data_IF_718830273261
#
_entry.id   IF_718830273261
#
_cell.length_a   1.000
_cell.length_b   1.000
_cell.length_c   1.000
_cell.angle_alpha   90.00
_cell.angle_beta   90.00
_cell.angle_gamma   90.00
#
_symmetry.space_group_name_H-M   'P 1'
#
loop_
_entity.id
_entity.type
_entity.pdbx_description
1 polymer ?
#
# COMPACT_ATOMS: atom_id res chain seq x y z
N UNK A 1 9.06 -13.95 92.42
CA UNK A 1 7.63 -14.53 91.39
C UNK A 1 6.74 -13.34 91.11
N UNK A 2 7.09 -12.38 89.73
CA UNK A 2 5.80 -11.77 89.21
C UNK A 2 5.63 -12.24 88.32
N UNK A 3 4.08 -12.75 88.10
CA UNK A 3 3.84 -12.93 86.18
C UNK A 3 3.53 -11.76 85.76
N UNK A 4 3.89 -11.87 84.58
CA UNK A 4 3.62 -10.44 83.93
C UNK A 4 2.52 -10.85 82.49
N UNK A 5 1.96 -10.34 82.41
CA UNK A 5 0.69 -10.64 81.99
C UNK A 5 0.93 -10.26 80.19
N UNK A 6 0.75 -11.04 79.56
CA UNK A 6 0.61 -10.70 77.85
C UNK A 6 -0.99 -9.91 77.57
N UNK A 7 -0.66 -8.97 76.65
CA UNK A 7 -1.77 -8.45 76.44
C UNK A 7 -2.22 -8.80 74.61
N UNK A 8 -3.11 -9.36 73.82
CA UNK A 8 -2.86 -9.99 72.61
C UNK A 8 -3.46 -8.40 71.73
N UNK A 9 -2.17 -8.37 70.41
CA UNK A 9 -2.67 -7.13 69.46
C UNK A 9 -3.99 -7.70 68.58
N UNK A 10 -4.58 -6.80 68.67
CA UNK A 10 -5.65 -7.15 67.34
C UNK A 10 -4.44 -6.73 65.74
N UNK A 11 -4.35 -7.56 65.03
CA UNK A 11 -4.33 -7.37 63.52
C UNK A 11 -5.70 -6.47 62.98
N UNK A 12 -5.05 -5.64 62.50
CA UNK A 12 -6.41 -4.82 61.24
C UNK A 12 -5.73 -5.40 60.29
N UNK A 13 -6.86 -5.93 59.58
CA UNK A 13 -6.80 -6.64 58.26
C UNK A 13 -7.07 -5.35 56.62
N UNK A 14 -5.82 -4.42 56.54
CA UNK A 14 -6.38 -3.88 55.75
C UNK A 14 -7.18 -4.53 54.32
N UNK A 15 -7.99 -4.43 53.87
CA UNK A 15 -8.74 -4.79 52.27
C UNK A 15 -8.06 -3.92 51.28
N UNK A 16 -7.27 -4.42 50.99
CA UNK A 16 -7.11 -3.51 49.22
C UNK A 16 -8.05 -3.93 48.10
N UNK A 17 -8.93 -2.94 48.36
CA UNK A 17 -9.28 -3.04 46.87
C UNK A 17 -8.40 -3.29 45.52
N UNK A 18 -8.05 -4.65 45.09
CA UNK A 18 -7.55 -4.52 43.36
C UNK A 18 -8.00 -3.77 42.59
N UNK A 19 -7.79 -2.53 41.81
CA UNK A 19 -8.40 -1.98 40.63
C UNK A 19 -8.35 -2.92 39.82
N UNK A 20 -9.00 -3.50 39.49
CA UNK A 20 -9.33 -4.30 37.87
C UNK A 20 -9.37 -3.30 36.38
N UNK A 21 -8.02 -3.43 36.55
CA UNK A 21 -8.23 -2.47 34.64
C UNK A 21 -9.07 -2.43 34.03
N UNK A 22 -10.18 -1.25 33.83
CA UNK A 22 -10.82 -1.00 32.81
C UNK A 22 -10.71 -2.07 31.33
N UNK A 23 -11.13 -2.86 30.97
CA UNK A 23 -11.20 -3.35 29.97
C UNK A 23 -11.17 -2.36 28.68
N UNK A 24 -10.24 -1.78 28.15
CA UNK A 24 -10.07 -0.99 27.18
C UNK A 24 -11.47 -1.06 26.67
N UNK A 25 -12.20 -0.12 25.89
CA UNK A 25 -13.27 -0.11 25.37
C UNK A 25 -12.78 -0.63 23.81
N UNK A 26 -12.87 -1.74 23.39
CA UNK A 26 -13.02 -2.41 21.71
C UNK A 26 -13.94 -1.64 20.97
N UNK A 27 -13.97 -0.34 20.93
CA UNK A 27 -15.09 -0.01 19.45
C UNK A 27 -15.03 -0.81 19.10
N UNK A 28 -16.77 -1.10 18.90
CA UNK A 28 -17.07 -2.32 17.14
C UNK A 28 -16.71 -1.83 15.98
N UNK A 29 -16.77 -2.40 15.08
CA UNK A 29 -16.03 -2.42 13.34
C UNK A 29 -16.62 -1.60 13.25
N UNK A 30 -16.07 -0.48 11.89
CA UNK A 30 -17.29 0.26 11.41
C UNK A 30 -18.20 -0.28 10.35
N UNK A 31 -19.34 0.16 10.49
CA UNK A 31 -20.47 -0.63 9.82
C UNK A 31 -20.41 -0.60 8.36
N UNK A 32 -19.29 0.15 7.76
CA UNK A 32 -18.44 0.35 6.72
C UNK A 32 -17.83 -1.06 6.47
N UNK A 33 -17.57 -1.92 7.51
CA UNK A 33 -16.63 -3.12 7.30
C UNK A 33 -17.34 -4.25 6.96
N UNK A 34 -17.52 -4.73 5.46
CA UNK A 34 -18.45 -5.93 5.26
C UNK A 34 -17.79 -7.28 5.55
N UNK A 35 -16.61 -7.59 4.84
CA UNK A 35 -15.59 -8.50 5.33
C UNK A 35 -14.31 -8.07 5.82
N UNK A 36 -13.79 -8.81 6.88
CA UNK A 36 -12.57 -8.89 7.51
C UNK A 36 -11.53 -10.21 7.93
N UNK A 37 -10.75 -10.18 6.59
CA UNK A 37 -10.17 -11.86 6.68
C UNK A 37 -8.63 -11.65 6.85
N UNK A 38 -8.11 -12.66 6.54
CA UNK A 38 -6.23 -13.19 6.50
C UNK A 38 -6.61 -13.97 5.11
N UNK A 39 -5.43 -13.34 4.13
CA UNK A 39 -5.50 -14.07 3.22
C UNK A 39 -4.77 -15.58 2.98
N UNK A 40 -4.16 -15.69 4.30
CA UNK A 40 -3.97 -17.29 4.04
C UNK A 40 -3.40 -17.30 6.21
N UNK A 41 -3.78 -18.48 6.41
CA UNK A 41 -4.10 -18.66 7.94
C UNK A 41 -2.19 -19.07 8.51
N UNK A 42 -2.29 -19.84 7.31
CA UNK A 42 0.06 -19.92 7.10
C UNK A 42 0.22 -19.84 6.11
N UNK A 43 1.39 -19.78 5.89
CA UNK A 43 2.66 -19.78 4.62
C UNK A 43 3.32 -20.40 4.69
N UNK A 44 4.50 -20.56 3.90
CA UNK A 44 5.56 -21.14 3.79
C UNK A 44 7.04 -20.82 4.21
N UNK A 45 6.80 -19.10 4.93
CA UNK A 45 7.61 -17.78 5.51
C UNK A 45 7.09 -17.46 6.81
N UNK A 46 7.85 -16.97 7.55
CA UNK A 46 7.06 -16.39 8.77
C UNK A 46 7.35 -14.99 8.92
N UNK A 47 7.61 -14.18 7.87
CA UNK A 47 7.46 -12.41 7.57
C UNK A 47 7.20 -12.66 6.28
N UNK A 48 6.18 -11.19 6.13
CA UNK A 48 5.38 -10.70 5.06
C UNK A 48 5.30 -9.72 5.25
N UNK A 49 4.94 -8.53 3.95
CA UNK A 49 4.93 -6.97 4.39
C UNK A 49 4.74 -7.11 2.54
N UNK A 50 4.04 -5.25 2.36
CA UNK A 50 3.95 -4.80 1.21
C UNK A 50 3.11 -5.46 0.42
N UNK A 51 1.65 -5.50 0.60
CA UNK A 51 0.87 -5.98 -0.22
C UNK A 51 0.61 -5.44 -1.09
N UNK A 52 -0.03 -5.54 -2.01
CA UNK A 52 -0.65 -5.10 -3.65
C UNK A 52 -2.17 -5.67 -4.00
N UNK A 53 -3.03 -5.65 -4.60
CA UNK A 53 -4.28 -6.08 -4.85
C UNK A 53 -4.98 -5.88 -5.89
N UNK A 54 -5.37 -6.62 -7.33
CA UNK A 54 -6.01 -6.19 -8.26
C UNK A 54 -7.16 -7.08 -8.55
N UNK A 55 -8.20 -6.67 -8.79
CA UNK A 55 -9.54 -7.37 -9.76
C UNK A 55 -9.24 -7.92 -10.55
N UNK A 56 -9.38 -9.49 -10.80
CA UNK A 56 -9.05 -10.03 -12.22
C UNK A 56 -10.81 -10.81 -12.49
N UNK A 57 -10.79 -11.09 -13.51
CA UNK A 57 -12.37 -11.77 -14.42
C UNK A 57 -12.89 -12.75 -13.55
N UNK A 58 -11.89 -13.44 -12.43
CA UNK A 58 -12.58 -14.32 -11.80
C UNK A 58 -12.41 -14.34 -10.08
N UNK A 59 -12.29 -12.86 -10.11
CA UNK A 59 -12.36 -12.55 -8.46
C UNK A 59 -11.20 -11.42 -8.11
N UNK A 60 -10.32 -12.01 -7.31
CA UNK A 60 -9.12 -10.80 -6.18
C UNK A 60 -8.16 -12.10 -6.94
N UNK A 61 -7.02 -11.09 -6.92
CA UNK A 61 -5.34 -11.38 -6.91
C UNK A 61 -4.66 -10.15 -6.31
N UNK A 62 -3.63 -10.83 -5.23
CA UNK A 62 -3.12 -10.63 -4.34
C UNK A 62 -1.58 -10.79 -4.54
N UNK A 63 -0.97 -9.72 -3.78
CA UNK A 63 0.54 -10.05 -4.49
C UNK A 63 1.48 -9.55 -2.95
N UNK A 64 2.53 -9.54 -2.41
CA UNK A 64 3.38 -9.25 -1.44
C UNK A 64 4.26 -9.99 -1.36
N UNK A 65 5.81 -8.92 -0.67
CA UNK A 65 7.07 -9.98 -0.16
C UNK A 65 6.90 -11.01 0.66
N UNK A 66 7.61 -12.06 0.97
CA UNK A 66 7.69 -13.06 1.89
C UNK A 66 8.80 -14.03 2.07
N UNK A 67 9.38 -13.84 3.38
CA UNK A 67 10.84 -14.72 3.68
C UNK A 67 11.18 -14.98 4.98
N UNK A 68 11.84 -14.83 5.11
CA UNK A 68 12.45 -15.72 6.60
C UNK A 68 12.45 -13.93 7.41
N UNK A 69 13.14 -12.62 7.18
CA UNK A 69 12.83 -11.78 7.19
C UNK A 69 12.85 -10.56 5.80
N UNK A 70 11.91 -9.47 6.25
CA UNK A 70 12.63 -8.40 4.95
C UNK A 70 14.06 -7.95 4.46
N UNK A 71 14.54 -8.10 3.46
CA UNK A 71 16.14 -8.03 3.37
C UNK A 71 16.63 -8.87 3.39
N UNK A 72 16.46 -10.46 3.45
CA UNK A 72 16.83 -11.76 3.28
C UNK A 72 16.77 -12.52 1.80
N UNK A 73 17.99 -13.11 1.40
CA UNK A 73 17.88 -13.64 0.20
C UNK A 73 16.78 -14.28 -0.18
N UNK A 74 15.92 -15.49 1.06
CA UNK A 74 15.19 -16.08 0.46
C UNK A 74 13.84 -15.35 0.22
N UNK A 75 13.40 -13.90 0.63
CA UNK A 75 12.55 -13.32 0.35
C UNK A 75 12.14 -13.17 -1.20
N UNK A 76 10.72 -13.75 -1.68
CA UNK A 76 9.88 -13.71 -2.73
C UNK A 76 8.88 -12.84 -3.52
N UNK A 77 8.34 -13.22 -3.96
CA UNK A 77 6.92 -12.19 -4.46
C UNK A 77 6.16 -13.76 -4.59
N UNK A 78 4.46 -13.52 -3.58
CA UNK A 78 3.80 -14.55 -3.31
C UNK A 78 2.67 -13.81 -3.81
N UNK A 79 2.08 -14.60 -4.46
CA UNK A 79 0.42 -14.35 -4.82
C UNK A 79 -0.69 -15.22 -4.09
N UNK A 80 -1.87 -14.87 -3.86
CA UNK A 80 -3.01 -15.79 -3.77
C UNK A 80 -3.99 -14.80 -4.82
N UNK A 81 -4.79 -15.96 -4.47
CA UNK A 81 -6.25 -15.44 -5.70
C UNK A 81 -7.45 -15.77 -4.45
N UNK A 82 -8.25 -14.90 -5.05
CA UNK A 82 -9.91 -15.15 -4.36
C UNK A 82 -10.71 -15.34 -5.38
N UNK A 83 -11.67 -16.44 -5.01
CA UNK A 83 -12.58 -16.61 -5.68
C UNK A 83 -13.56 -17.48 -5.29
N UNK A 84 -14.68 -17.09 -5.49
CA UNK A 84 -15.80 -17.77 -4.60
C UNK A 84 -15.53 -17.11 -2.79
N UNK A 85 -15.60 -18.24 -1.77
CA UNK A 85 -15.62 -17.75 -0.90
C UNK A 85 -13.71 -17.50 -0.12
N UNK A 86 -13.25 -17.52 -0.95
CA UNK A 86 -12.03 -17.84 -0.15
C UNK A 86 -10.43 -17.35 -0.76
N UNK A 87 -9.46 -17.51 -0.19
CA UNK A 87 -8.46 -17.12 -0.69
C UNK A 87 -7.97 -18.91 -0.93
N UNK A 88 -6.65 -18.51 -2.24
CA UNK A 88 -5.89 -20.02 -2.36
C UNK A 88 -4.43 -19.96 -1.39
N UNK A 89 -3.94 -20.86 -1.19
CA UNK A 89 -2.55 -21.22 -0.65
C UNK A 89 -1.87 -20.10 -1.18
N UNK A 90 -0.75 -19.44 -0.99
CA UNK A 90 0.01 -18.62 -1.57
C UNK A 90 0.87 -19.12 -2.38
N UNK A 91 1.55 -18.63 -3.86
CA UNK A 91 2.22 -19.46 -4.28
C UNK A 91 3.71 -18.52 -5.00
N UNK A 92 4.98 -18.77 -4.60
CA UNK A 92 5.31 -18.04 -4.95
C UNK A 92 6.08 -17.58 -6.59
N UNK A 93 5.67 -16.74 -6.97
CA UNK A 93 5.56 -16.18 -8.49
C UNK A 93 7.00 -15.13 -8.85
N UNK A 94 7.77 -15.05 -8.18
CA UNK A 94 9.07 -14.09 -8.61
C UNK A 94 10.06 -14.31 -7.50
N UNK A 95 10.98 -15.18 -7.78
CA UNK A 95 12.17 -14.88 -7.22
C UNK A 95 13.54 -13.95 -7.36
N UNK A 96 14.23 -13.68 -6.32
CA UNK A 96 15.76 -12.35 -6.53
C UNK A 96 17.00 -13.70 -7.02
N UNK A 97 16.63 -14.86 -7.69
CA UNK A 97 17.68 -15.57 -8.23
C UNK A 97 18.62 -14.70 -9.39
N UNK A 98 19.86 -14.93 -9.12
CA UNK A 98 20.61 -14.35 -10.31
C UNK A 98 21.63 -15.48 -10.86
N UNK A 99 22.17 -15.36 -12.61
CA UNK A 99 22.68 -16.19 -13.14
C UNK A 99 23.88 -16.52 -12.38
N UNK A 100 24.80 -16.04 -11.75
CA UNK A 100 25.70 -16.53 -10.75
C UNK A 100 25.45 -17.32 -9.72
N UNK A 101 23.64 -17.73 -9.52
CA UNK A 101 23.46 -18.65 -8.79
C UNK A 101 22.96 -18.13 -7.49
N UNK A 102 23.14 -17.05 -7.09
CA UNK A 102 23.30 -16.17 -5.90
C UNK A 102 21.63 -15.33 -5.71
N UNK A 103 21.09 -15.68 -4.40
CA UNK A 103 19.72 -15.05 -4.51
C UNK A 103 19.78 -13.45 -3.71
N UNK A 104 19.29 -12.67 -4.18
CA UNK A 104 18.67 -10.86 -3.75
C UNK A 104 17.51 -11.22 -3.00
N UNK A 105 17.37 -10.73 -1.85
CA UNK A 105 15.28 -10.14 -2.02
C UNK A 105 14.83 -9.20 -2.73
N UNK A 106 13.94 -10.14 -3.19
CA UNK A 106 12.67 -9.47 -3.45
C UNK A 106 11.89 -8.47 -2.61
N UNK A 107 11.17 -7.74 -3.56
CA UNK A 107 11.03 -5.88 -2.79
C UNK A 107 9.47 -5.72 -3.30
N UNK A 108 8.79 -5.13 -2.92
CA UNK A 108 7.50 -3.94 -3.17
C UNK A 108 6.75 -4.66 -4.24
N UNK A 109 5.98 -5.95 -4.57
CA UNK A 109 5.41 -5.82 -5.28
C UNK A 109 4.06 -4.70 -5.95
N UNK A 110 3.46 -4.74 -7.06
CA UNK A 110 2.85 -3.70 -7.91
C UNK A 110 1.89 -4.45 -8.62
N UNK A 111 0.47 -4.67 -8.40
CA UNK A 111 -0.01 -5.82 -9.32
C UNK A 111 -0.86 -4.57 -10.28
N UNK A 112 -1.30 -4.34 -11.61
CA UNK A 112 -1.83 -3.70 -12.12
C UNK A 112 -2.39 -3.85 -13.48
N UNK A 113 -3.50 -3.50 -13.44
CA UNK A 113 -4.67 -4.03 -14.92
C UNK A 113 -4.93 -2.74 -15.94
N UNK A 114 -3.82 -2.39 -16.38
CA UNK A 114 -4.51 -2.00 -17.79
C UNK A 114 -5.96 -2.05 -18.30
N UNK A 115 -6.68 -0.81 -19.06
CA UNK A 115 -7.60 -0.94 -19.93
C UNK A 115 -7.76 -1.88 -21.39
N UNK A 116 -6.67 -2.05 -21.52
CA UNK A 116 -5.94 -3.00 -22.55
C UNK A 116 -4.54 -3.46 -22.47
N UNK A 117 -4.53 -4.86 -22.45
CA UNK A 117 -3.49 -5.79 -22.36
C UNK A 117 -2.89 -6.60 -21.10
N UNK A 118 -1.98 -7.22 -20.59
CA UNK A 118 -1.82 -8.27 -20.00
C UNK A 118 -1.93 -7.58 -18.19
N UNK A 119 -2.21 -8.14 -17.34
CA UNK A 119 -1.75 -8.00 -16.37
C UNK A 119 -0.33 -7.84 -15.55
N UNK A 120 -0.01 -6.72 -15.29
CA UNK A 120 1.49 -6.48 -14.71
C UNK A 120 1.51 -6.87 -13.92
N UNK A 121 2.84 -7.16 -13.24
CA UNK A 121 3.26 -7.39 -11.98
C UNK A 121 4.79 -6.57 -11.65
N UNK A 122 4.69 -5.54 -11.29
CA UNK A 122 6.01 -4.84 -11.33
C UNK A 122 6.63 -5.19 -9.52
N UNK A 123 8.06 -5.52 -9.43
CA UNK A 123 9.01 -5.99 -8.23
C UNK A 123 10.39 -5.19 -8.16
N UNK A 124 10.56 -5.42 -7.41
CA UNK A 124 12.09 -4.98 -7.52
C UNK A 124 13.19 -5.64 -7.41
N UNK A 125 14.19 -6.37 -7.21
CA UNK A 125 15.34 -6.79 -6.87
C UNK A 125 16.62 -6.17 -6.61
N UNK A 126 17.01 -6.65 -5.36
CA UNK A 126 18.72 -5.94 -5.20
C UNK A 126 19.08 -6.11 -3.32
N UNK A 127 20.29 -5.99 -3.27
CA UNK A 127 20.68 -5.90 -2.16
C UNK A 127 19.97 -5.09 -0.74
N UNK A 128 19.58 -4.22 -1.16
CA UNK A 128 18.61 -3.45 -0.59
C UNK A 128 17.72 -2.44 -1.35
N UNK A 129 16.46 -1.44 -0.61
CA UNK A 129 16.47 -0.10 -1.41
C UNK A 129 17.31 0.99 -2.64
N UNK A 130 18.16 0.74 -1.75
CA UNK A 130 19.58 1.84 -2.13
C UNK A 130 20.31 1.21 -3.52
N UNK A 131 20.05 -0.10 -3.71
CA UNK A 131 21.16 -0.20 -4.54
C UNK A 131 20.12 -1.66 -5.57
N UNK A 132 18.86 -1.69 -5.58
CA UNK A 132 17.92 -2.18 -5.74
C UNK A 132 17.38 -1.86 -7.74
N UNK A 133 16.90 -2.54 -8.59
CA UNK A 133 16.52 -2.20 -9.45
C UNK A 133 15.28 -2.43 -10.43
N UNK A 134 14.12 -2.20 -11.03
CA UNK A 134 13.00 -2.82 -11.55
C UNK A 134 13.10 -3.91 -11.96
N UNK A 135 12.41 -4.31 -12.17
CA UNK A 135 11.22 -5.95 -12.89
C UNK A 135 10.13 -5.97 -12.91
N UNK A 136 9.43 -6.74 -14.25
CA UNK A 136 8.30 -6.72 -14.53
C UNK A 136 7.92 -8.01 -15.33
N UNK A 137 7.07 -8.45 -14.80
CA UNK A 137 6.27 -9.47 -15.21
C UNK A 137 4.80 -9.38 -16.06
N UNK A 138 4.52 -9.95 -17.29
CA UNK A 138 2.98 -9.89 -17.77
C UNK A 138 2.54 -11.46 -17.72
N UNK A 139 0.89 -11.28 -17.56
CA UNK A 139 0.12 -12.15 -17.72
C UNK A 139 -0.81 -12.46 -18.49
N UNK A 140 -1.59 -13.26 -19.23
CA UNK A 140 -2.41 -13.07 -19.81
C UNK A 140 -3.56 -14.23 -19.44
N UNK A 141 -3.09 -14.52 -18.55
CA UNK A 141 -4.54 -15.74 -17.86
C UNK A 141 -5.12 -15.22 -16.73
N UNK A 142 -5.08 -13.88 -16.06
CA UNK A 142 -5.55 -13.36 -14.76
C UNK A 142 -4.62 -13.76 -13.89
N UNK A 143 -3.06 -13.85 -14.03
CA UNK A 143 -1.77 -13.96 -13.35
C UNK A 143 -2.02 -15.66 -12.40
N UNK A 144 -2.45 -16.75 -13.14
CA UNK A 144 -1.88 -17.80 -13.21
C UNK A 144 -0.75 -18.51 -13.70
N UNK A 145 -0.27 -17.87 -14.73
CA UNK A 145 1.21 -18.11 -15.20
C UNK A 145 1.30 -16.81 -15.41
N UNK A 146 2.88 -16.40 -15.62
CA UNK A 146 3.69 -15.10 -15.29
C UNK A 146 4.50 -15.41 -16.80
N UNK A 147 5.22 -14.05 -17.73
CA UNK A 147 6.10 -14.22 -17.88
C UNK A 147 7.39 -14.16 -17.81
N UNK A 148 8.85 -14.34 -18.38
CA UNK A 148 9.82 -14.73 -17.80
C UNK A 148 10.23 -13.13 -17.22
N UNK A 149 11.09 -12.76 -16.67
CA UNK A 149 11.25 -11.51 -15.53
C UNK A 149 11.52 -10.21 -16.83
N UNK A 150 11.01 -8.91 -16.88
CA UNK A 150 11.58 -8.39 -18.08
C UNK A 150 12.42 -7.12 -16.76
N UNK A 151 13.54 -6.52 -17.51
CA UNK A 151 14.39 -5.39 -16.52
C UNK A 151 14.09 -4.62 -17.04
N UNK A 152 13.54 -3.65 -15.95
CA UNK A 152 13.42 -2.30 -16.89
C UNK A 152 14.50 -1.75 -17.32
N UNK A 153 14.48 -0.85 -18.15
CA UNK A 153 15.80 -0.02 -18.35
C UNK A 153 16.41 1.07 -17.32
N UNK A 154 17.93 1.07 -17.46
CA UNK A 154 18.71 1.36 -16.29
C UNK A 154 18.02 3.10 -16.37
N UNK A 155 17.75 3.36 -14.99
CA UNK A 155 17.36 4.77 -14.40
C UNK A 155 16.13 4.13 -13.71
N UNK A 156 15.54 2.97 -14.60
CA UNK A 156 13.34 3.03 -14.14
C UNK A 156 13.41 2.11 -13.34
N UNK A 157 12.73 2.57 -12.23
CA UNK A 157 12.56 1.37 -11.02
C UNK A 157 10.58 0.55 -11.22
N UNK A 158 10.06 1.89 -11.91
CA UNK A 158 8.49 1.20 -12.06
C UNK A 158 7.90 1.77 -10.84
N UNK A 159 6.46 1.50 -10.66
CA UNK A 159 5.65 2.19 -9.48
C UNK A 159 6.59 1.22 -8.26
N UNK A 160 7.18 2.31 -7.50
CA UNK A 160 7.39 1.62 -6.31
C UNK A 160 6.72 1.05 -5.18
N UNK A 161 5.61 1.18 -4.89
CA UNK A 161 4.64 0.73 -4.14
C UNK A 161 3.13 0.78 -4.48
N UNK A 162 2.79 2.12 -4.44
CA UNK A 162 1.24 2.37 -5.00
C UNK A 162 1.17 2.18 -6.42
N UNK A 163 -0.36 1.59 -6.98
CA UNK A 163 -0.42 0.98 -8.17
C UNK A 163 0.05 2.69 -8.88
N UNK A 164 0.34 2.32 -10.72
CA UNK A 164 0.41 3.41 -12.04
C UNK A 164 -1.26 3.67 -11.52
N UNK A 165 -1.38 4.62 -12.59
CA UNK A 165 -2.64 4.77 -13.14
C UNK A 165 -2.71 5.38 -14.44
N UNK A 166 -3.75 4.57 -14.90
CA UNK A 166 -4.39 5.05 -16.43
C UNK A 166 -4.33 6.47 -16.34
N UNK A 167 -3.75 7.30 -17.81
CA UNK A 167 -4.12 8.52 -18.36
C UNK A 167 -5.06 8.51 -19.10
N UNK A 168 -6.00 9.53 -19.70
CA UNK A 168 -6.56 9.46 -20.47
C UNK A 168 -5.85 9.59 -22.24
N UNK A 169 -4.71 9.28 -22.32
CA UNK A 169 -3.80 9.10 -23.32
C UNK A 169 -3.46 8.28 -23.55
N UNK A 170 -3.71 6.80 -22.69
CA UNK A 170 -3.58 5.43 -22.45
C UNK A 170 -2.11 5.06 -22.06
N UNK A 171 -1.25 6.11 -21.52
CA UNK A 171 -0.04 6.24 -20.84
C UNK A 171 -0.31 5.41 -19.52
N UNK A 172 0.63 5.22 -18.95
CA UNK A 172 0.88 4.52 -17.51
C UNK A 172 2.14 5.56 -16.70
N UNK A 173 0.90 5.89 -15.52
CA UNK A 173 1.56 7.06 -15.05
C UNK A 173 2.20 6.34 -13.37
N UNK A 174 3.76 6.38 -13.17
CA UNK A 174 3.93 5.87 -11.99
C UNK A 174 4.46 6.34 -11.01
N UNK A 175 4.32 6.22 -9.71
CA UNK A 175 5.39 6.71 -8.55
C UNK A 175 5.79 6.23 -8.34
N UNK A 176 7.26 6.78 -8.51
CA UNK A 176 9.02 6.00 -8.21
C UNK A 176 9.41 7.19 -7.27
N UNK A 177 10.25 6.37 -6.68
CA UNK A 177 11.29 6.96 -5.47
C UNK A 177 12.53 6.49 -5.67
N UNK A 178 14.03 6.69 -5.93
CA UNK A 178 15.38 6.25 -4.58
C UNK A 178 15.48 6.67 -3.80
N UNK A 179 16.58 5.96 -2.66
CA UNK A 179 16.72 5.83 -1.72
C UNK A 179 18.23 6.12 -1.93
N UNK A 180 19.21 6.03 -2.62
CA UNK A 180 20.89 5.82 -2.97
C UNK A 180 21.17 7.22 -2.04
N UNK A 181 20.91 8.51 -2.56
CA UNK A 181 21.43 10.09 -2.21
C UNK A 181 20.58 10.52 -1.39
N UNK A 182 19.72 9.70 -0.49
CA UNK A 182 18.76 10.53 0.53
C UNK A 182 17.09 10.01 -0.28
N UNK A 183 16.27 10.24 0.35
CA UNK A 183 14.58 9.84 -0.06
C UNK A 183 14.18 11.36 -1.43
N UNK A 184 14.15 10.59 -2.71
CA UNK A 184 13.78 11.67 -3.49
C UNK A 184 12.31 10.85 -4.31
N UNK A 185 11.40 11.79 -4.43
CA UNK A 185 10.42 10.97 -5.42
C UNK A 185 10.65 11.73 -6.96
N UNK A 186 10.21 10.44 -7.54
CA UNK A 186 10.11 10.61 -9.04
C UNK A 186 8.91 10.06 -10.10
N UNK A 187 8.15 10.84 -11.13
CA UNK A 187 7.20 9.74 -11.80
C UNK A 187 8.07 9.21 -12.72
N UNK A 188 7.59 7.97 -13.00
CA UNK A 188 7.86 7.59 -14.56
C UNK A 188 6.81 7.34 -15.29
N UNK A 189 6.73 7.52 -16.86
CA UNK A 189 5.49 7.21 -17.39
C UNK A 189 5.75 6.02 -18.82
N UNK A 190 5.00 5.39 -18.57
CA UNK A 190 5.18 4.13 -19.50
C UNK A 190 4.37 4.65 -21.03
N UNK A 191 4.84 5.01 -21.93
CA UNK A 191 4.20 4.99 -23.17
C UNK A 191 3.96 3.45 -24.04
N UNK A 192 2.71 2.84 -24.46
CA UNK A 192 2.61 1.78 -25.13
C UNK A 192 1.90 2.48 -26.15
N UNK A 193 2.79 2.29 -27.57
CA UNK A 193 2.27 2.90 -28.67
C UNK A 193 0.77 2.40 -28.99
N UNK A 194 -0.22 3.14 -29.66
CA UNK A 194 -1.54 3.23 -29.79
C UNK A 194 -1.84 2.23 -30.95
N UNK A 195 -2.61 1.37 -31.11
CA UNK A 195 -2.73 0.58 -32.40
C UNK A 195 -2.31 -0.64 -32.04
N UNK A 196 -1.74 -1.01 -31.10
CA UNK A 196 -1.33 -2.46 -31.03
C UNK A 196 -2.17 -3.32 -29.91
N UNK A 197 -3.38 -3.83 -30.63
CA UNK A 197 -3.89 -4.80 -30.06
C UNK A 197 -2.84 -6.05 -29.51
N UNK A 198 -3.51 -6.14 -28.21
CA UNK A 198 -1.66 -7.00 -27.53
C UNK A 198 -0.82 -7.06 -28.35
N UNK A 199 0.08 -5.90 -29.23
CA UNK A 199 1.15 -5.81 -29.50
C UNK A 199 1.92 -4.95 -29.06
N UNK A 200 1.63 -4.12 -28.59
CA UNK A 200 2.44 -3.61 -27.60
C UNK A 200 2.65 -3.66 -26.23
N UNK A 201 2.13 -4.62 -25.79
CA UNK A 201 2.49 -4.98 -24.41
C UNK A 201 3.98 -6.05 -24.94
N UNK A 202 4.74 -6.17 -25.80
CA UNK A 202 6.36 -7.32 -25.52
C UNK A 202 7.33 -7.02 -24.96
N UNK A 203 8.09 -7.72 -24.45
CA UNK A 203 9.02 -7.71 -23.47
C UNK A 203 9.92 -6.81 -23.67
N UNK A 204 10.33 -6.62 -25.50
CA UNK A 204 11.11 -5.59 -25.57
C UNK A 204 10.57 -4.44 -25.69
N UNK A 205 9.44 -4.33 -25.74
CA UNK A 205 8.77 -2.97 -25.61
C UNK A 205 8.53 -2.49 -24.61
N UNK A 206 8.26 -3.60 -23.38
CA UNK A 206 8.72 -3.10 -22.00
C UNK A 206 10.08 -2.73 -21.18
N UNK A 207 10.61 -3.56 -21.77
CA UNK A 207 12.11 -3.12 -22.00
C UNK A 207 13.16 -2.04 -22.13
N UNK A 208 12.27 -1.74 -24.02
CA UNK A 208 13.05 -0.24 -23.96
C UNK A 208 12.78 1.02 -23.36
N UNK A 209 13.98 1.94 -23.88
CA UNK A 209 14.32 2.66 -22.86
C UNK A 209 13.24 4.23 -23.11
N UNK A 210 13.22 3.74 -24.91
CA UNK A 210 12.14 4.93 -25.27
C UNK A 210 10.43 4.46 -24.61
N UNK A 211 10.11 3.66 -24.42
CA UNK A 211 8.84 3.82 -23.74
C UNK A 211 8.57 4.48 -22.52
N UNK A 212 10.15 4.75 -21.98
CA UNK A 212 10.03 5.28 -20.43
C UNK A 212 10.36 6.66 -20.51
N UNK A 213 9.73 7.50 -19.31
CA UNK A 213 10.02 8.78 -19.42
C UNK A 213 9.98 9.10 -17.91
N UNK A 214 10.92 9.93 -17.57
CA UNK A 214 11.19 10.01 -16.12
C UNK A 214 10.93 11.93 -15.82
N UNK A 215 9.83 12.17 -15.12
CA UNK A 215 10.09 13.38 -14.65
C UNK A 215 10.86 13.17 -12.94
N UNK A 216 11.37 14.38 -12.44
CA UNK A 216 12.02 14.91 -11.18
C UNK A 216 13.60 14.81 -11.39
N UNK A 217 14.22 15.46 -10.06
CA UNK A 217 13.39 15.05 -8.83
C UNK A 217 12.18 16.06 -8.40
N UNK A 218 11.13 15.63 -7.66
CA UNK A 218 10.00 16.52 -7.19
C UNK A 218 10.18 17.25 -5.91
N UNK A 219 11.21 16.84 -5.21
CA UNK A 219 11.65 17.02 -3.76
C UNK A 219 12.92 17.49 -3.43
N UNK A 220 13.15 18.15 -2.88
CA UNK A 220 14.93 18.32 -2.06
C UNK A 220 14.79 17.62 -1.01
N UNK A 221 15.60 16.34 -0.68
CA UNK A 221 15.49 15.54 0.87
C UNK A 221 16.25 16.25 1.47
N UNK A 222 16.46 17.38 1.71
CA UNK A 222 17.33 18.19 2.56
C UNK A 222 15.98 19.26 3.39
N UNK A 223 14.86 19.56 2.63
CA UNK A 223 13.77 19.62 3.41
C UNK A 223 12.75 18.71 3.30
N UNK A 224 12.19 17.83 2.30
CA UNK A 224 11.53 16.96 2.55
C UNK A 224 12.06 15.30 2.18
N UNK A 225 12.72 14.46 3.08
CA UNK A 225 12.96 13.19 2.62
C UNK A 225 11.63 12.49 2.62
N UNK A 226 11.10 12.31 0.80
CA UNK A 226 9.85 11.58 0.99
C UNK A 226 9.99 10.68 -0.60
N UNK A 227 9.48 9.48 -0.12
CA UNK A 227 8.89 8.46 -0.98
C UNK A 227 8.21 7.95 -1.31
N UNK A 228 7.81 6.93 -2.25
CA UNK A 228 6.40 5.85 -2.21
C UNK A 228 4.99 7.05 -2.65
N UNK A 229 5.14 7.79 -3.88
CA UNK A 229 4.19 8.27 -4.33
C UNK A 229 2.80 7.99 -4.54
N UNK A 230 1.76 7.93 -3.97
CA UNK A 230 0.52 7.32 -4.47
C UNK A 230 -0.24 8.27 -5.10
N UNK A 231 -1.19 8.61 -6.19
CA UNK A 231 -1.37 9.11 -7.25
C UNK A 231 -2.89 9.40 -6.95
N UNK A 232 -3.60 10.70 -6.78
CA UNK A 232 -5.03 11.01 -7.68
C UNK A 232 -5.22 11.79 -8.20
N UNK A 233 -5.96 11.05 -9.15
CA UNK A 233 -6.20 11.83 -10.82
C UNK A 233 -7.67 12.82 -10.50
N UNK A 234 -7.65 13.91 -10.82
CA UNK A 234 -8.62 14.80 -10.45
C UNK A 234 -9.77 15.29 -11.37
N UNK A 235 -8.54 15.38 -12.37
CA UNK A 235 -9.24 15.21 -14.28
C UNK A 235 -8.58 14.61 -15.20
N UNK A 236 -8.79 14.57 -16.70
CA UNK A 236 -7.65 14.15 -17.33
C UNK A 236 -6.27 15.30 -17.19
N UNK A 237 -6.12 16.26 -16.98
CA UNK A 237 -4.67 17.01 -16.94
C UNK A 237 -4.64 17.16 -15.25
N UNK A 238 -4.82 17.37 -13.71
CA UNK A 238 -5.06 17.74 -12.55
C UNK A 238 -4.66 16.41 -12.03
N UNK A 239 -3.57 16.49 -11.37
CA UNK A 239 -3.04 14.88 -10.72
C UNK A 239 -2.16 15.65 -9.70
N UNK A 240 -2.22 14.84 -8.72
CA UNK A 240 -1.98 15.05 -7.09
C UNK A 240 -1.12 13.85 -6.62
N UNK A 241 -0.25 13.84 -6.39
CA UNK A 241 0.43 12.92 -5.22
C UNK A 241 0.56 13.27 -4.09
N UNK A 242 0.82 12.08 -3.29
CA UNK A 242 0.97 12.14 -1.71
C UNK A 242 1.42 11.28 -1.81
N UNK A 243 2.55 11.35 -0.18
CA UNK A 243 4.32 10.61 -0.21
C UNK A 243 4.15 10.76 1.16
N UNK A 244 4.70 9.38 2.12
CA UNK A 244 5.15 9.46 3.04
C UNK A 244 6.38 10.36 2.99
N UNK A 245 6.73 11.09 3.91
CA UNK A 245 8.18 11.63 4.52
C UNK A 245 8.47 10.98 6.00
N UNK A 246 10.23 11.47 5.98
CA UNK A 246 10.20 11.36 7.67
C UNK A 246 10.45 12.63 8.35
N UNK A 247 9.86 13.34 7.91
CA UNK A 247 9.48 15.01 8.58
C UNK A 247 8.05 14.50 9.59
N UNK A 248 7.30 13.36 9.72
CA UNK A 248 6.44 13.25 10.57
C UNK A 248 4.96 13.62 9.62
N UNK A 249 4.91 14.00 8.45
CA UNK A 249 3.43 14.30 7.65
C UNK A 249 3.61 13.42 6.58
N UNK A 250 2.46 13.50 5.81
CA UNK A 250 2.24 13.28 4.19
C UNK A 250 2.95 14.53 3.56
N UNK A 251 3.64 14.19 2.66
CA UNK A 251 3.98 15.44 1.57
C UNK A 251 3.28 15.32 0.29
N UNK A 252 2.81 16.16 -0.56
CA UNK A 252 1.77 16.37 -1.75
C UNK A 252 2.78 17.30 -3.15
N UNK A 253 2.42 17.19 -4.51
CA UNK A 253 3.44 17.70 -4.99
C UNK A 253 1.75 18.25 -6.37
N UNK A 254 1.44 18.88 -7.09
CA UNK A 254 0.31 18.61 -8.23
C UNK A 254 0.98 19.11 -9.54
N UNK A 255 0.62 18.48 -10.79
CA UNK A 255 0.40 18.70 -11.90
C UNK A 255 -0.82 19.21 -12.19
N UNK A 256 -0.91 20.22 -13.07
CA UNK A 256 -1.98 20.53 -14.21
C UNK A 256 -1.73 19.72 -15.72
N UNK A 257 -0.96 18.94 -16.08
CA UNK A 257 -0.57 18.87 -17.22
C UNK A 257 -0.71 17.52 -17.44
N UNK A 258 -1.14 16.18 -16.95
CA UNK A 258 -1.14 15.11 -16.40
C UNK A 258 0.22 14.42 -16.54
N UNK A 259 1.02 14.81 -15.64
CA UNK A 259 1.93 14.51 -14.88
C UNK A 259 3.33 15.10 -15.54
N UNK A 260 3.43 15.95 -16.61
CA UNK A 260 4.28 16.07 -17.12
C UNK A 260 5.49 17.19 -16.21
N UNK A 261 4.59 18.14 -16.06
CA UNK A 261 5.55 18.73 -14.53
C UNK A 261 4.59 18.86 -13.55
N UNK A 262 5.57 19.41 -12.98
CA UNK A 262 4.41 19.22 -11.39
C UNK A 262 5.49 20.04 -10.46
N UNK A 263 4.37 20.79 -9.42
CA UNK A 263 4.65 21.89 -8.49
C UNK A 263 5.62 21.73 -7.50
N UNK A 264 6.14 22.38 -6.71
CA UNK A 264 7.12 22.08 -5.68
C UNK A 264 6.63 21.52 -4.64
N UNK A 265 7.41 20.24 -3.83
CA UNK A 265 6.17 19.51 -2.74
C UNK A 265 6.30 20.52 -1.85
N UNK A 266 4.95 20.38 -1.16
CA UNK A 266 4.48 21.16 0.49
C UNK A 266 3.95 19.89 1.30
N UNK A 267 4.08 20.17 2.82
CA UNK A 267 3.49 19.62 3.72
C UNK A 267 1.89 19.49 3.33
N UNK A 268 1.06 18.52 3.68
CA UNK A 268 -0.35 18.40 4.25
C UNK A 268 -0.21 18.65 5.34
N UNK A 269 -1.69 18.57 6.17
CA UNK A 269 -1.99 18.56 7.01
C UNK A 269 -1.82 17.12 8.25
N UNK A 270 -1.78 16.18 7.16
CA UNK A 270 -1.60 14.55 7.70
C UNK A 270 -0.27 14.30 8.42
N UNK A 271 -0.40 13.57 9.59
CA UNK A 271 0.84 12.98 10.32
C UNK A 271 0.86 11.56 9.60
N UNK A 272 2.56 11.13 9.47
CA UNK A 272 2.18 9.84 9.08
C UNK A 272 3.68 9.19 9.77
N UNK A 273 3.53 8.13 10.28
CA UNK A 273 4.67 8.13 10.92
C UNK A 273 5.96 7.21 9.70
N UNK A 274 6.21 8.04 8.91
CA UNK A 274 7.10 7.40 7.57
C UNK A 274 6.39 6.33 7.39
N UNK A 275 5.24 5.82 7.33
CA UNK A 275 4.95 4.59 6.75
C UNK A 275 3.97 4.47 5.46
N UNK A 276 3.83 3.49 4.85
CA UNK A 276 3.53 3.52 3.49
C UNK A 276 1.82 3.89 2.99
N UNK A 277 1.33 4.51 2.54
CA UNK A 277 0.09 4.95 2.14
C UNK A 277 -0.54 4.71 0.63
N UNK A 278 -1.48 4.69 0.63
CA UNK A 278 -2.18 4.46 -0.46
C UNK A 278 -3.34 4.89 -1.34
N UNK A 279 -4.29 5.82 -1.76
CA UNK A 279 -4.73 6.30 -2.44
C UNK A 279 -5.98 5.66 -3.12
N UNK A 280 -6.97 6.25 -3.67
CA UNK A 280 -8.10 5.84 -4.86
C UNK A 280 -8.83 6.76 -4.39
N UNK A 281 -9.30 7.16 -6.02
CA UNK A 281 -10.70 7.64 -6.41
C UNK A 281 -12.35 6.62 -6.28
N UNK A 282 -13.33 7.35 -5.46
CA UNK A 282 -14.39 6.62 -5.76
C UNK A 282 -15.15 7.35 -6.89
N UNK A 283 -16.22 6.26 -7.06
CA UNK A 283 -17.29 6.83 -8.36
C UNK A 283 -17.74 8.28 -8.31
N UNK A 284 -18.52 8.89 -6.89
CA UNK A 284 -19.10 9.52 -6.81
C UNK A 284 -18.33 11.27 -6.89
N UNK A 285 -16.85 10.88 -7.16
CA UNK A 285 -15.80 11.33 -6.81
C UNK A 285 -15.24 11.75 -5.70
N UNK A 286 -15.47 11.38 -4.43
CA UNK A 286 -14.93 11.16 -3.27
C UNK A 286 -13.53 10.61 -3.67
N UNK A 287 -12.25 11.24 -2.78
CA UNK A 287 -11.00 10.12 -2.50
C UNK A 287 -10.96 9.62 -1.37
N UNK A 288 -10.10 8.62 -1.27
CA UNK A 288 -9.87 7.64 -0.10
C UNK A 288 -8.42 7.54 -0.17
N UNK A 289 -8.14 8.05 1.46
CA UNK A 289 -6.76 7.46 1.62
C UNK A 289 -6.35 6.86 2.91
N UNK A 290 -5.28 5.55 2.77
CA UNK A 290 -5.41 4.61 3.87
C UNK A 290 -4.02 4.98 3.94
N UNK A 291 -3.41 5.27 5.78
CA UNK A 291 -2.56 5.72 6.22
C UNK A 291 -2.51 5.46 7.47
N UNK A 292 -1.27 5.40 8.20
CA UNK A 292 -0.93 5.59 9.61
C UNK A 292 -1.43 6.96 10.29
N UNK A 293 -2.34 7.26 10.96
CA UNK A 293 -2.43 8.57 11.22
C UNK A 293 -2.00 9.09 12.63
N UNK A 294 -0.48 8.69 12.67
CA UNK A 294 0.05 8.94 13.81
C UNK A 294 1.58 9.73 13.43
N UNK A 295 2.42 10.38 14.13
CA UNK A 295 3.78 10.89 14.31
C UNK A 295 5.09 9.54 14.07
N UNK A 296 4.29 8.61 15.06
CA UNK A 296 5.28 7.31 15.78
C UNK A 296 4.45 6.18 15.33
N UNK A 297 5.11 5.03 15.48
CA UNK A 297 4.58 4.03 15.42
C UNK A 297 3.61 3.53 14.49
N UNK A 298 3.09 2.08 14.34
CA UNK A 298 2.38 2.30 13.26
C UNK A 298 0.82 0.81 13.75
N UNK A 299 0.42 1.17 14.96
CA UNK A 299 -0.17 0.63 15.52
C UNK A 299 -2.09 1.29 15.30
N UNK A 300 -1.79 2.39 14.90
CA UNK A 300 -3.27 2.65 13.89
C UNK A 300 -3.20 2.86 12.46
N UNK A 301 -4.09 1.79 12.24
CA UNK A 301 -4.51 2.22 10.30
C UNK A 301 -5.82 2.43 10.37
N UNK A 302 -5.99 3.78 9.51
CA UNK A 302 -7.17 4.14 8.95
C UNK A 302 -7.79 3.99 7.49
N UNK A 303 -8.68 4.32 7.49
CA UNK A 303 -9.12 5.40 5.40
C UNK A 303 -9.26 6.69 6.12
N UNK A 304 -9.13 7.70 5.42
CA UNK A 304 -9.52 8.84 5.11
C UNK A 304 -9.88 9.97 4.23
N UNK A 305 -11.71 10.38 4.08
CA UNK A 305 -12.27 10.47 3.10
C UNK A 305 -12.11 11.99 3.03
N UNK A 306 -11.96 12.58 1.37
CA UNK A 306 -11.54 13.72 1.25
C UNK A 306 -12.50 14.42 -0.06
N UNK A 307 -13.08 15.56 -0.42
CA UNK A 307 -14.17 15.48 -1.24
C UNK A 307 -12.66 16.03 -2.61
N UNK A 308 -11.34 16.81 -2.04
CA UNK A 308 -10.77 17.63 -2.69
C UNK A 308 -9.41 17.30 -2.63
N UNK A 309 -8.94 16.10 -2.11
CA UNK A 309 -8.24 15.95 -1.89
C UNK A 309 -7.10 16.36 -0.99
N UNK A 310 -7.60 17.28 -0.39
CA UNK A 310 -6.70 18.57 0.59
C UNK A 310 -7.37 18.66 1.79
N UNK A 311 -8.74 18.64 2.08
CA UNK A 311 -9.49 18.21 3.47
C UNK A 311 -9.72 16.97 3.80
N UNK A 312 -9.26 16.44 4.80
CA UNK A 312 -9.40 15.25 4.99
C UNK A 312 -10.08 14.47 6.32
N UNK A 313 -11.09 13.72 6.58
CA UNK A 313 -11.99 13.17 7.53
C UNK A 313 -11.54 11.91 7.87
N UNK A 314 -11.66 11.62 9.23
CA UNK A 314 -11.56 10.37 9.18
C UNK A 314 -12.74 9.49 8.73
N UNK A 315 -12.59 8.26 8.05
CA UNK A 315 -13.24 7.75 7.42
C UNK A 315 -13.88 6.32 8.29
N UNK A 316 -13.11 5.56 8.30
CA UNK A 316 -13.00 3.84 8.71
C UNK A 316 -11.81 3.86 9.46
N UNK A 317 -11.67 3.44 9.95
CA UNK A 317 -10.39 2.54 11.91
C UNK A 317 -10.12 0.92 10.95
N UNK A 318 -9.30 0.67 10.63
CA UNK A 318 -9.10 -0.52 9.75
C UNK A 318 -8.44 -1.55 11.19
N UNK A 319 -7.33 -0.92 12.11
CA UNK A 319 -6.30 -0.86 13.59
C UNK A 319 -6.18 0.11 14.10
N UNK A 320 -6.81 -0.56 15.29
CA UNK A 320 -6.06 0.52 16.63
C UNK A 320 -6.23 -0.11 17.91
N UNK A 321 -5.08 -1.52 17.60
CA UNK A 321 -4.36 -2.32 18.76
C UNK A 321 -2.90 -1.64 18.64
N UNK A 322 -2.44 -2.39 20.10
CA UNK A 322 -0.83 -2.94 20.12
C UNK A 322 -0.61 -3.90 18.37
N UNK A 323 0.39 -3.48 18.20
CA UNK A 323 0.92 -4.00 16.65
C UNK A 323 1.45 -3.41 15.64
N UNK A 324 2.09 -3.69 14.77
CA UNK A 324 2.29 -3.10 13.57
C UNK A 324 1.62 -3.66 12.21
N UNK A 325 0.35 -2.19 11.63
CA UNK A 325 -0.54 -2.47 10.89
C UNK A 325 0.19 -1.26 9.27
N UNK A 326 0.47 -1.75 8.45
CA UNK A 326 0.97 -0.58 7.74
C UNK A 326 1.00 -1.22 6.25
N UNK A 327 1.05 -0.40 5.04
CA UNK A 327 1.35 -0.33 3.57
C UNK A 327 0.27 -0.99 3.50
N UNK A 328 -0.85 -0.37 3.10
CA UNK A 328 -1.67 -0.58 2.84
C UNK A 328 -2.21 -0.48 1.30
N UNK A 329 -3.11 -1.26 0.83
CA UNK A 329 -3.31 -1.08 -0.58
C UNK A 329 -4.61 -0.89 -1.33
N UNK A 330 -4.93 -0.23 -1.96
CA UNK A 330 -6.69 0.05 -2.08
C UNK A 330 -6.89 -0.45 -3.72
N UNK A 331 -8.32 -0.81 -4.22
CA UNK A 331 -8.89 -0.76 -5.27
C UNK A 331 -10.47 -0.35 -4.78
N UNK A 332 -10.96 -0.69 -5.81
CA UNK A 332 -12.39 -0.45 -6.27
C UNK A 332 -12.57 -1.03 -7.05
N UNK A 333 -13.52 -2.08 -6.81
CA UNK A 333 -13.84 -3.44 -7.84
C UNK A 333 -15.17 -2.67 -8.75
N UNK A 334 -15.16 -3.71 -9.62
CA UNK A 334 -16.84 -3.31 -10.43
C UNK A 334 -18.28 -2.86 -9.65
N UNK A 335 -18.09 -3.84 -8.25
CA UNK A 335 -18.95 -3.53 -7.77
C UNK A 335 -19.52 -2.40 -6.85
N UNK A 336 -18.38 -1.80 -6.92
CA UNK A 336 -18.36 -0.44 -6.36
C UNK A 336 -18.07 -0.53 -4.89
N UNK A 337 -17.39 -1.56 -4.30
CA UNK A 337 -16.58 -2.12 -3.01
C UNK A 337 -15.26 -1.85 -3.29
N UNK A 338 -14.77 -1.20 -1.84
CA UNK A 338 -13.31 -1.27 -1.69
C UNK A 338 -12.66 -1.79 -0.88
N UNK A 339 -11.60 -2.77 -2.14
CA UNK A 339 -10.46 -3.45 -1.08
C UNK A 339 -9.42 -3.39 -0.64
N UNK A 340 -9.24 -3.71 0.37
CA UNK A 340 -8.16 -3.03 1.61
C UNK A 340 -6.74 -4.30 1.70
N UNK A 341 -6.11 -4.32 1.47
CA UNK A 341 -4.86 -4.82 1.94
C UNK A 341 -3.85 -4.82 2.62
N UNK A 342 -3.15 -5.29 3.78
CA UNK A 342 -2.36 -4.52 4.45
C UNK A 342 -1.64 -5.42 4.91
N UNK A 343 -0.22 -4.94 5.38
CA UNK A 343 0.63 -5.89 6.44
C UNK A 343 -0.02 -6.01 7.79
N UNK A 344 0.06 -6.99 8.35
CA UNK A 344 -1.05 -7.51 9.52
C UNK A 344 0.45 -7.90 10.39
N UNK A 345 1.32 -6.84 11.70
CA UNK A 345 2.13 -7.28 12.30
C UNK A 345 3.62 -8.39 11.38
N UNK A 346 4.01 -7.80 10.34
CA UNK A 346 5.22 -8.41 9.85
C UNK A 346 4.71 -9.96 9.44
N UNK A 347 3.70 -10.64 9.78
CA UNK A 347 3.60 -11.97 9.69
C UNK A 347 2.71 -12.28 8.95
N UNK A 348 2.10 -11.40 8.75
CA UNK A 348 0.23 -12.11 7.50
C UNK A 348 0.11 -10.55 6.74
N UNK A 349 -1.01 -10.70 5.82
CA UNK A 349 -1.58 -10.23 5.06
C UNK A 349 -3.07 -10.29 5.01
N UNK A 350 -3.59 -9.06 5.79
CA UNK A 350 -5.19 -8.84 6.04
C UNK A 350 -5.82 -8.20 4.67
N UNK A 351 -7.05 -8.96 4.58
CA UNK A 351 -7.67 -8.50 3.48
C UNK A 351 -9.00 -7.71 3.94
N UNK A 352 -9.41 -6.54 4.06
CA UNK A 352 -10.78 -5.58 3.99
C UNK A 352 -11.48 -5.58 3.26
N UNK A 353 -12.73 -5.63 2.99
CA UNK A 353 -13.77 -4.92 2.09
C UNK A 353 -14.77 -3.87 2.90
N UNK A 354 -15.02 -2.68 2.16
CA UNK A 354 -15.48 -1.81 2.40
C UNK A 354 -16.82 -1.54 1.82
N UNK A 355 -17.96 -1.31 2.50
CA UNK A 355 -18.92 -0.45 1.24
C UNK A 355 -18.89 0.84 1.79
N UNK A 356 -18.45 1.79 0.57
CA UNK A 356 -18.27 2.91 0.85
C UNK A 356 -19.52 3.85 0.77
N UNK A 357 -20.75 3.28 0.42
CA UNK A 357 -21.75 4.08 1.55
C UNK A 357 -22.77 3.83 2.50
N UNK A 358 -21.73 3.24 3.07
CA UNK A 358 -21.98 2.81 4.66
C UNK A 358 -20.71 3.70 5.54
N UNK A 359 -20.00 4.23 4.78
CA UNK A 359 -18.95 5.37 5.41
C UNK A 359 -19.98 6.47 6.15
N UNK A 360 -19.63 6.86 7.12
CA UNK A 360 -20.17 7.99 8.22
C UNK A 360 -19.70 8.85 6.99
N UNK A 361 -20.63 10.37 6.69
CA UNK A 361 -20.46 11.35 6.00
C UNK A 361 -21.00 11.08 4.38
N UNK A 362 -21.72 9.83 4.05
CA UNK A 362 -22.18 10.00 2.98
C UNK A 362 -23.57 10.96 3.23
N UNK A 363 -23.43 12.36 3.61
CA UNK A 363 -24.37 13.42 3.90
C UNK A 363 -25.42 13.27 2.39
N UNK A 364 -26.62 13.19 2.18
CA UNK A 364 -27.50 13.31 1.64
C UNK A 364 -27.84 14.59 1.37
N UNK A 365 -27.57 15.24 -0.01
CA UNK A 365 -27.90 16.30 -0.37
C UNK A 365 -29.09 16.52 -0.72
N UNK A 366 -30.03 16.60 0.57
CA UNK A 366 -31.29 16.91 0.35
C UNK A 366 -31.41 17.75 -0.67
N UNK A 367 -31.89 17.22 -2.00
CA UNK A 367 -32.54 18.19 -2.93
C UNK A 367 -33.39 19.20 -1.96
N UNK A 368 -33.13 20.25 -2.32
CA UNK A 368 -34.10 21.66 -2.33
C UNK A 368 -34.25 21.51 -3.86
N UNK A 369 -35.70 21.39 -3.66
CA UNK A 369 -37.13 21.72 -4.74
C UNK A 369 -37.16 23.32 -5.11
#
# INVERSE_FOLDING_TARGET
MRLVRARPAFGAFALTLGLVPSRADVQPPSPAIVVSEFIYARAAFPSAHASTIVETRDGLLAAWFGGTAEGQPDVGIWCARRSGTGWSVPVEVATGAQPDGKRLPCWNPVLFRPSAGPLLLFYKVGPSPREWWGLLRTSLDEGRTWSGAIRLPPGFLGPIRAKPVELASGELLAGSSTEHAGWVVHMERLVIAAGASSGGWTPEALASASAWHRVGPLNDPGEFAAIQPTILVHSPTRVQILCRSRQGVITEAWSQDAGRSWSRMSATTLPNPSAGIDSLRLADGRFLLAYNPTTEGRQKLEIAVSDDGKAWRRGVVLEDATGEYSYPALIRSQDGRVHVTYTWQRQRIKHVVIDPARMEGSGSRSGDR
#
